data_IF_654728611201
#
_entry.id   IF_654728611201
#
_cell.length_a   1.000
_cell.length_b   1.000
_cell.length_c   1.000
_cell.angle_alpha   90.00
_cell.angle_beta   90.00
_cell.angle_gamma   90.00
#
_symmetry.space_group_name_H-M   'P 1'
#
loop_
_entity.id
_entity.type
_entity.pdbx_description
1 polymer ?
#
# COMPACT_ATOMS: atom_id res chain seq x y z
N UNK A 1 -9.78 11.36 -32.98
CA UNK A 1 -8.95 10.78 -31.97
C UNK A 1 -9.02 10.20 -31.01
N UNK A 2 -8.63 8.93 -31.15
CA UNK A 2 -9.26 8.00 -30.33
C UNK A 2 -8.75 8.20 -28.87
N UNK A 3 -9.70 8.65 -27.50
CA UNK A 3 -9.28 8.88 -25.95
C UNK A 3 -8.40 8.06 -25.83
N UNK A 4 -7.16 8.45 -24.72
CA UNK A 4 -6.53 7.17 -24.04
C UNK A 4 -6.33 8.11 -22.85
N UNK A 5 -5.98 7.15 -21.81
CA UNK A 5 -5.79 7.65 -19.99
C UNK A 5 -4.58 8.40 -20.75
N UNK A 6 -3.75 8.94 -19.43
CA UNK A 6 -2.68 9.74 -19.50
C UNK A 6 -1.46 8.78 -19.36
N UNK A 7 -0.70 8.78 -19.85
CA UNK A 7 0.68 8.45 -20.00
C UNK A 7 1.03 8.21 -18.59
N UNK A 8 1.28 7.02 -17.92
CA UNK A 8 1.71 6.83 -16.01
C UNK A 8 0.05 6.85 -15.00
N UNK A 9 -0.79 7.06 -15.52
CA UNK A 9 -1.85 7.33 -14.81
C UNK A 9 -3.06 6.01 -15.58
N UNK A 10 -2.85 4.85 -14.85
CA UNK A 10 -3.56 3.49 -15.32
C UNK A 10 -4.96 3.13 -15.25
N UNK A 11 -5.57 2.61 -16.22
CA UNK A 11 -7.23 2.19 -15.45
C UNK A 11 -6.48 0.77 -14.99
N UNK A 12 -7.35 0.35 -13.84
CA UNK A 12 -6.86 -0.95 -12.78
C UNK A 12 -8.52 -1.63 -13.51
N UNK A 13 -7.91 -2.61 -14.45
CA UNK A 13 -9.17 -3.17 -14.44
C UNK A 13 -10.08 -4.69 -13.71
N UNK A 14 -11.01 -5.12 -13.77
CA UNK A 14 -11.63 -6.00 -12.86
C UNK A 14 -11.12 -7.53 -12.26
N UNK A 15 -10.10 -7.66 -13.42
CA UNK A 15 -9.01 -9.05 -12.92
C UNK A 15 -7.96 -8.20 -12.15
N UNK A 16 -7.53 -7.27 -12.16
CA UNK A 16 -6.23 -7.07 -11.04
C UNK A 16 -6.87 -6.34 -10.14
N UNK A 17 -8.31 -5.67 -10.34
CA UNK A 17 -8.65 -5.43 -8.44
C UNK A 17 -8.54 -6.23 -7.90
N UNK A 18 -9.17 -7.63 -7.70
CA UNK A 18 -9.04 -9.08 -7.18
C UNK A 18 -7.80 -8.92 -6.39
N UNK A 19 -6.58 -8.93 -6.80
CA UNK A 19 -5.65 -9.06 -6.12
C UNK A 19 -5.45 -7.16 -5.04
N UNK A 20 -5.81 -6.33 -5.66
CA UNK A 20 -5.18 -4.89 -4.86
C UNK A 20 -6.63 -5.53 -3.32
N UNK A 21 -7.66 -5.49 -3.64
CA UNK A 21 -9.18 -6.04 -2.59
C UNK A 21 -8.46 -6.93 -1.81
N UNK A 22 -7.94 -7.81 -2.25
CA UNK A 22 -7.01 -8.90 -0.91
C UNK A 22 -5.83 -8.37 -0.52
N UNK A 23 -5.00 -7.35 -0.84
CA UNK A 23 -3.85 -6.60 -0.30
C UNK A 23 -4.51 -6.00 0.37
N UNK A 24 -5.30 -5.07 0.27
CA UNK A 24 -5.92 -3.87 1.19
C UNK A 24 -6.88 -4.34 2.33
N UNK A 25 -7.40 -5.28 2.09
CA UNK A 25 -8.27 -6.00 3.12
C UNK A 25 -7.01 -6.35 3.94
N UNK A 26 -6.27 -7.28 4.00
CA UNK A 26 -5.48 -8.35 4.12
C UNK A 26 -4.60 -6.94 5.18
N UNK A 27 -4.21 -5.79 4.71
CA UNK A 27 -3.64 -4.50 5.59
C UNK A 27 -4.32 -4.15 6.38
N UNK A 28 -5.69 -4.03 6.25
CA UNK A 28 -6.67 -3.21 7.07
C UNK A 28 -6.94 -4.22 8.20
N UNK A 29 -7.22 -5.66 7.78
CA UNK A 29 -7.12 -6.49 8.59
C UNK A 29 -5.59 -6.81 9.85
N UNK A 30 -4.68 -6.60 9.58
CA UNK A 30 -3.19 -6.56 10.31
C UNK A 30 -3.22 -5.45 10.95
N UNK A 31 -3.36 -4.14 10.48
CA UNK A 31 -3.82 -2.84 11.18
C UNK A 31 -4.52 -3.02 12.23
N UNK A 32 -5.84 -3.04 11.87
CA UNK A 32 -6.79 -3.34 13.07
C UNK A 32 -6.48 -4.21 14.05
N UNK A 33 -5.52 -5.10 14.47
CA UNK A 33 -5.07 -5.62 15.04
C UNK A 33 -4.04 -5.23 16.10
N UNK A 34 -3.51 -4.06 15.60
CA UNK A 34 -2.77 -3.37 16.50
C UNK A 34 -3.31 -1.72 16.65
N UNK A 35 -4.52 -1.64 16.68
CA UNK A 35 -5.64 -0.58 17.19
C UNK A 35 -5.20 0.99 16.07
N UNK A 36 -4.77 0.84 15.00
CA UNK A 36 -4.92 1.47 14.06
C UNK A 36 -5.63 1.88 13.34
N UNK A 37 -6.67 3.02 13.49
CA UNK A 37 -7.52 3.34 12.77
C UNK A 37 -7.55 4.51 11.09
N UNK A 38 -8.33 3.92 10.44
CA UNK A 38 -8.30 4.91 9.17
C UNK A 38 -9.05 5.80 9.50
N UNK A 39 -7.68 6.92 8.48
CA UNK A 39 -8.59 8.09 8.63
C UNK A 39 -8.24 8.90 6.88
N UNK A 40 -9.36 9.36 6.22
CA UNK A 40 -9.55 10.15 5.07
C UNK A 40 -9.19 11.49 4.90
N UNK A 41 -8.14 11.93 4.11
CA UNK A 41 -8.47 13.27 3.72
C UNK A 41 -8.53 13.46 2.16
N UNK A 42 -8.49 15.14 1.85
CA UNK A 42 -8.52 15.29 0.32
C UNK A 42 -7.23 14.58 -0.50
N UNK A 43 -7.57 14.70 -1.39
CA UNK A 43 -6.12 14.54 -2.77
C UNK A 43 -5.54 15.88 -3.51
N UNK A 44 -6.64 16.86 -3.32
CA UNK A 44 -6.15 18.12 -3.57
C UNK A 44 -5.95 18.76 -2.47
N UNK A 45 -4.58 19.42 -1.99
CA UNK A 45 -3.72 20.68 -1.03
C UNK A 45 -3.78 21.74 -1.31
N UNK A 46 -3.40 23.08 -0.47
CA UNK A 46 -2.39 23.71 -0.79
C UNK A 46 -0.78 23.49 -1.33
N UNK A 47 -0.28 23.92 -2.30
CA UNK A 47 0.95 23.78 -2.71
C UNK A 47 1.89 23.66 -1.52
N UNK A 48 1.95 24.84 -0.52
CA UNK A 48 2.78 25.02 0.29
C UNK A 48 2.54 24.48 1.46
N UNK A 49 1.23 23.45 1.64
CA UNK A 49 1.64 22.11 2.69
C UNK A 49 2.67 21.27 1.99
N UNK A 50 3.02 20.52 1.05
CA UNK A 50 3.96 20.07 0.54
C UNK A 50 5.43 20.93 0.58
N UNK A 51 5.77 22.20 0.14
CA UNK A 51 6.87 22.34 -0.13
C UNK A 51 7.27 22.84 1.66
N UNK A 52 6.54 22.97 2.58
CA UNK A 52 6.85 23.18 3.98
C UNK A 52 7.64 21.79 4.48
N UNK A 53 6.78 20.82 4.01
CA UNK A 53 6.91 19.08 4.90
C UNK A 53 7.39 18.72 4.08
N UNK A 54 7.93 18.42 2.26
CA UNK A 54 8.43 17.82 2.07
C UNK A 54 10.13 18.08 2.02
N UNK A 55 10.33 19.73 1.77
CA UNK A 55 11.48 20.65 1.52
C UNK A 55 11.76 20.81 0.38
N UNK A 56 11.90 22.23 0.29
CA UNK A 56 11.80 22.97 -0.97
C UNK A 56 12.95 22.89 -2.28
N UNK A 57 14.04 22.30 -1.34
CA UNK A 57 15.15 21.50 -2.72
C UNK A 57 14.91 19.97 -2.72
N UNK A 58 13.88 19.21 -3.08
CA UNK A 58 13.66 18.11 -2.95
C UNK A 58 13.06 17.79 -5.01
N UNK A 59 13.66 16.47 -5.20
CA UNK A 59 13.18 16.21 -6.92
C UNK A 59 11.88 16.53 -6.88
N UNK A 60 11.14 15.66 -5.54
CA UNK A 60 9.61 15.81 -5.41
C UNK A 60 9.24 17.14 -5.84
N UNK A 61 9.43 18.39 -5.15
CA UNK A 61 8.72 19.53 -4.92
C UNK A 61 9.41 20.72 -6.05
N UNK A 62 10.63 19.94 -6.85
CA UNK A 62 11.03 21.27 -8.11
C UNK A 62 10.41 20.65 -8.71
N UNK A 63 9.70 19.33 -9.30
CA UNK A 63 10.25 18.42 -10.78
C UNK A 63 9.04 17.77 -10.79
N UNK A 64 8.64 16.99 -9.69
CA UNK A 64 7.33 15.91 -9.95
C UNK A 64 5.69 16.12 -9.50
N UNK A 65 5.84 17.69 -8.51
CA UNK A 65 4.55 17.70 -8.03
C UNK A 65 3.45 18.26 -9.58
N UNK A 66 2.37 17.80 -9.32
CA UNK A 66 1.23 18.09 -10.27
C UNK A 66 0.61 19.53 -9.45
N UNK A 67 1.18 20.83 -9.65
CA UNK A 67 0.40 21.74 -9.02
C UNK A 67 -0.13 22.54 -10.19
N UNK A 68 -1.35 23.53 -9.82
CA UNK A 68 -2.25 24.59 -10.45
C UNK A 68 -2.62 25.45 -9.48
N UNK A 69 -3.23 26.30 -10.50
CA UNK A 69 -3.71 27.78 -10.13
C UNK A 69 -5.16 27.52 -9.98
N UNK A 70 -6.17 27.64 -8.49
CA UNK A 70 -7.57 27.77 -9.03
C UNK A 70 -7.97 28.74 -9.62
N UNK A 71 -9.80 28.56 -9.54
CA UNK A 71 -10.29 29.65 -10.28
C UNK A 71 -10.12 31.57 -9.23
N UNK A 72 -9.72 30.90 -8.07
CA UNK A 72 -9.12 32.27 -7.29
C UNK A 72 -7.83 32.93 -6.92
N UNK A 73 -7.41 31.95 -8.07
CA UNK A 73 -5.39 32.40 -8.03
C UNK A 73 -4.78 31.93 -7.14
N UNK A 74 -5.56 30.85 -5.85
CA UNK A 74 -4.91 30.05 -5.02
C UNK A 74 -4.04 28.74 -5.46
N UNK A 75 -2.64 28.29 -5.10
CA UNK A 75 -2.17 27.57 -5.66
C UNK A 75 -2.36 25.98 -5.11
N UNK A 76 -2.67 24.71 -5.56
CA UNK A 76 -2.72 23.95 -5.51
C UNK A 76 -2.16 22.78 -5.80
N UNK A 77 -1.89 21.66 -5.29
CA UNK A 77 -1.30 19.95 -5.81
C UNK A 77 -1.84 19.06 -5.61
N UNK A 78 -1.93 18.42 -6.34
CA UNK A 78 -2.00 16.85 -6.46
C UNK A 78 -1.31 16.71 -5.30
N UNK A 79 -1.62 15.69 -4.44
CA UNK A 79 -0.70 15.21 -3.29
C UNK A 79 0.31 14.32 -3.82
N UNK A 80 1.57 14.46 -3.48
CA UNK A 80 2.74 13.41 -3.87
C UNK A 80 2.97 12.22 -3.00
N UNK A 81 2.45 12.73 -1.43
CA UNK A 81 2.40 11.46 -0.61
C UNK A 81 1.54 11.87 0.24
N UNK A 82 1.30 10.84 1.70
CA UNK A 82 -0.03 11.27 2.31
C UNK A 82 0.66 11.56 3.77
N UNK A 83 1.80 11.66 4.22
CA UNK A 83 2.26 12.04 5.41
C UNK A 83 1.92 13.66 5.57
N UNK A 84 1.85 14.51 4.87
CA UNK A 84 1.47 15.97 4.92
C UNK A 84 0.42 16.20 5.44
N UNK A 85 -0.53 15.40 4.10
CA UNK A 85 -1.85 16.21 4.09
C UNK A 85 -2.26 14.94 5.65
N UNK A 86 -1.97 13.79 5.90
CA UNK A 86 -2.47 12.94 7.38
C UNK A 86 -2.08 14.38 8.63
N UNK A 87 -0.38 15.06 9.10
CA UNK A 87 -0.24 16.17 9.73
C UNK A 87 -1.66 16.78 9.87
N UNK A 88 -1.47 17.43 8.57
CA UNK A 88 -2.30 18.67 8.78
C UNK A 88 -3.75 18.54 9.08
N UNK A 89 -4.54 17.72 8.50
CA UNK A 89 -5.71 16.70 8.99
C UNK A 89 -5.52 17.08 10.50
N UNK A 90 -4.37 16.55 11.27
CA UNK A 90 -4.93 15.97 12.85
C UNK A 90 -4.70 17.31 13.17
N UNK A 91 -4.19 18.00 12.80
CA UNK A 91 -3.76 19.38 13.44
C UNK A 91 -5.10 20.56 13.44
N UNK A 92 -5.26 20.89 12.04
CA UNK A 92 -6.45 21.21 11.74
C UNK A 92 -7.85 20.98 12.67
N UNK A 93 -7.84 19.47 12.46
CA UNK A 93 -8.95 18.85 13.86
C UNK A 93 -8.38 18.47 14.94
N UNK A 94 -7.71 19.27 15.60
CA UNK A 94 -7.41 18.90 16.48
C UNK A 94 -6.94 17.86 17.43
N UNK A 95 -6.64 16.99 16.59
CA UNK A 95 -6.22 15.25 16.90
C UNK A 95 -4.90 15.31 17.94
N UNK A 96 -4.25 15.87 17.76
CA UNK A 96 -3.05 16.01 18.47
C UNK A 96 -2.85 17.00 20.06
N UNK A 97 -3.70 17.27 20.07
CA UNK A 97 -3.78 17.90 21.65
C UNK A 97 -4.33 16.86 22.57
N UNK A 98 -3.06 16.92 23.23
CA UNK A 98 -2.92 15.94 24.58
C UNK A 98 -3.32 14.38 24.19
N UNK A 99 -3.24 13.99 23.14
CA UNK A 99 -3.84 12.49 22.48
C UNK A 99 -2.55 12.04 22.10
N UNK A 100 -2.45 10.49 21.88
CA UNK A 100 -1.54 9.78 21.01
C UNK A 100 -2.74 9.10 20.02
N UNK A 101 -2.29 9.09 18.81
CA UNK A 101 -2.92 8.46 17.12
C UNK A 101 -2.32 7.50 16.99
N UNK A 102 -2.97 6.53 16.37
CA UNK A 102 -2.67 5.37 15.85
C UNK A 102 -3.41 5.41 14.39
N UNK A 103 -2.35 6.22 13.33
CA UNK A 103 -3.57 6.44 12.26
C UNK A 103 -3.41 5.54 10.44
N UNK A 104 -4.32 4.96 9.88
CA UNK A 104 -3.50 4.76 8.23
C UNK A 104 -4.33 5.66 7.42
N UNK A 105 -3.94 5.74 6.41
CA UNK A 105 -4.58 5.78 5.33
C UNK A 105 -4.57 4.91 3.70
N UNK A 106 -5.25 4.85 2.70
CA UNK A 106 -4.96 4.47 1.31
C UNK A 106 -5.56 5.24 0.22
N UNK A 107 -4.49 5.45 -0.81
CA UNK A 107 -5.53 6.27 -1.82
C UNK A 107 -4.09 6.78 -2.60
N UNK A 108 -4.85 6.84 -4.09
CA UNK A 108 -3.97 7.71 -4.71
C UNK A 108 -3.11 8.89 -4.28
N UNK A 109 -1.64 9.05 -4.89
CA UNK A 109 -0.44 9.57 -5.16
C UNK A 109 -0.51 10.29 -6.60
N UNK A 110 0.55 11.22 -6.65
CA UNK A 110 0.80 11.76 -7.99
C UNK A 110 2.01 12.84 -7.92
N UNK A 111 2.69 11.85 -8.57
CA UNK A 111 4.33 12.25 -8.98
C UNK A 111 4.50 12.58 -10.62
N UNK A 112 4.96 13.52 -10.94
CA UNK A 112 5.18 13.81 -12.49
C UNK A 112 7.36 12.67 -13.04
N UNK A 113 6.80 11.67 -12.84
CA UNK A 113 7.68 10.39 -13.03
C UNK A 113 8.21 9.97 -13.97
N UNK A 114 9.12 9.68 -14.65
CA UNK A 114 8.93 8.85 -16.00
C UNK A 114 8.60 7.25 -15.38
N UNK A 115 7.60 7.11 -16.44
CA UNK A 115 6.89 5.75 -16.05
C UNK A 115 7.16 4.46 -16.13
N UNK A 116 7.91 3.46 -15.31
CA UNK A 116 8.60 2.86 -15.61
C UNK A 116 7.37 1.19 -14.79
N UNK A 117 8.00 -0.47 -14.70
CA UNK A 117 7.37 -1.15 -13.73
C UNK A 117 7.70 -0.56 -12.42
N UNK A 118 6.53 -0.61 -11.70
CA UNK A 118 6.13 -0.68 -10.53
C UNK A 118 6.56 0.69 -10.09
N UNK A 119 6.32 1.97 -10.89
CA UNK A 119 6.52 3.97 -10.79
C UNK A 119 5.69 4.39 -11.72
N UNK A 120 4.99 4.70 -11.89
CA UNK A 120 3.81 5.20 -11.76
C UNK A 120 3.13 6.67 -11.53
N UNK A 121 2.82 7.97 -12.68
CA UNK A 121 2.85 9.36 -12.37
C UNK A 121 1.25 9.16 -11.24
N UNK A 122 0.33 8.71 -11.38
CA UNK A 122 -0.80 8.34 -10.52
C UNK A 122 -0.65 6.91 -9.73
N UNK A 123 0.01 6.70 -8.17
CA UNK A 123 0.34 5.53 -7.97
C UNK A 123 -0.29 5.20 -6.27
N UNK A 124 -0.40 4.48 -5.54
CA UNK A 124 -1.28 4.67 -4.85
C UNK A 124 -0.34 4.16 -3.50
N UNK A 125 -0.51 4.56 -1.98
CA UNK A 125 0.21 4.23 -1.42
C UNK A 125 -0.48 3.98 0.11
N UNK A 126 -0.04 2.96 0.81
CA UNK A 126 -0.91 2.76 2.12
C UNK A 126 0.14 3.66 2.91
N UNK A 127 -0.08 4.76 4.31
CA UNK A 127 0.45 5.09 4.71
C UNK A 127 0.06 4.75 6.13
N UNK A 128 0.96 4.66 7.46
CA UNK A 128 0.54 4.48 8.52
C UNK A 128 1.23 5.33 9.24
N UNK A 129 0.73 5.95 10.46
CA UNK A 129 1.87 7.34 11.10
C UNK A 129 0.85 6.73 12.62
N UNK A 130 1.91 7.31 13.69
CA UNK A 130 1.75 7.15 14.97
C UNK A 130 2.28 8.45 15.44
N UNK A 131 1.67 9.25 16.43
CA UNK A 131 1.71 10.63 16.65
C UNK A 131 1.91 10.56 18.41
N UNK A 132 2.12 11.32 18.83
CA UNK A 132 2.11 11.36 20.68
C UNK A 132 3.09 10.69 20.99
N UNK A 133 4.08 9.78 20.30
CA UNK A 133 4.96 8.65 21.65
C UNK A 133 6.07 9.04 21.21
N UNK A 134 6.97 9.26 22.07
CA UNK A 134 8.45 9.59 22.22
C UNK A 134 9.46 8.50 22.05
N UNK A 135 9.21 7.69 22.38
CA UNK A 135 10.15 6.35 22.41
C UNK A 135 10.35 5.27 21.37
N UNK A 136 11.16 4.84 21.41
CA UNK A 136 11.79 3.78 20.16
C UNK A 136 10.81 2.59 20.66
N UNK A 137 9.71 2.57 21.05
CA UNK A 137 9.20 1.00 21.56
C UNK A 137 7.82 0.95 20.29
N UNK A 138 7.02 2.47 19.60
CA UNK A 138 6.67 2.40 18.87
C UNK A 138 7.21 2.34 17.59
N UNK A 139 8.43 2.79 17.37
CA UNK A 139 9.36 2.50 16.00
C UNK A 139 9.33 1.25 15.84
N UNK A 140 9.80 0.16 17.32
CA UNK A 140 9.26 -1.15 16.58
C UNK A 140 8.50 -1.79 16.57
N UNK A 141 7.43 -1.01 17.20
CA UNK A 141 5.91 -2.02 16.79
C UNK A 141 5.28 -1.60 15.61
N UNK A 142 6.05 -0.61 14.73
CA UNK A 142 5.55 -0.38 13.38
C UNK A 142 6.38 -1.37 12.12
N UNK A 143 7.69 -1.35 13.11
CA UNK A 143 8.59 -2.61 11.96
C UNK A 143 7.92 -4.37 12.38
N UNK A 144 7.60 -4.37 13.49
CA UNK A 144 6.49 -5.69 14.35
C UNK A 144 5.63 -5.49 13.25
N UNK A 145 4.90 -4.92 12.61
CA UNK A 145 3.31 -4.62 12.23
C UNK A 145 3.90 -4.73 10.62
N UNK A 146 4.82 -4.49 9.89
CA UNK A 146 5.30 -4.52 9.00
C UNK A 146 5.40 -5.93 8.48
N UNK A 147 6.47 -6.59 9.41
CA UNK A 147 7.01 -7.74 9.54
C UNK A 147 5.65 -9.20 9.60
N UNK A 148 4.75 -8.79 10.18
CA UNK A 148 3.47 -9.16 10.72
C UNK A 148 2.59 -9.53 9.13
N UNK A 149 2.65 -8.23 8.59
CA UNK A 149 2.27 -8.35 7.48
C UNK A 149 2.36 -9.09 6.09
N UNK A 150 4.06 -8.51 6.74
CA UNK A 150 4.95 -9.56 5.73
C UNK A 150 4.43 -11.00 5.13
N UNK A 151 4.44 -11.66 6.43
CA UNK A 151 3.94 -13.29 6.65
C UNK A 151 2.59 -13.30 6.81
N UNK A 152 1.72 -12.60 6.83
CA UNK A 152 -0.23 -12.86 6.84
C UNK A 152 0.26 -12.74 4.64
N UNK A 153 0.91 -11.78 4.22
CA UNK A 153 0.96 -11.76 2.31
C UNK A 153 2.13 -13.31 2.49
N UNK A 154 2.52 -13.70 2.79
CA UNK A 154 3.61 -15.10 2.49
C UNK A 154 4.45 -14.55 1.59
N UNK A 155 5.14 -13.19 2.38
CA UNK A 155 6.45 -12.79 1.26
C UNK A 155 7.01 -12.24 2.67
N UNK A 156 7.38 -12.40 3.40
CA UNK A 156 8.58 -12.47 4.45
C UNK A 156 9.81 -13.02 3.88
N UNK A 157 9.98 -14.14 3.04
CA UNK A 157 11.12 -14.52 2.52
C UNK A 157 11.58 -14.06 1.64
N UNK A 158 10.55 -12.89 1.09
CA UNK A 158 10.94 -12.03 -0.40
C UNK A 158 11.50 -10.74 -0.02
N UNK A 159 11.24 -10.53 1.34
CA UNK A 159 11.83 -9.07 1.48
C UNK A 159 13.10 -9.11 2.56
N UNK A 160 13.58 -7.93 2.87
CA UNK A 160 14.79 -8.21 3.94
C UNK A 160 14.50 -6.18 4.77
N UNK A 161 14.78 -6.25 5.59
CA UNK A 161 14.84 -4.99 6.65
C UNK A 161 16.25 -3.94 6.25
N UNK A 162 15.92 -3.15 6.48
CA UNK A 162 17.05 -2.16 6.10
C UNK A 162 16.99 -0.98 7.16
N UNK A 163 17.71 -0.80 8.00
CA UNK A 163 17.73 0.18 9.06
C UNK A 163 18.76 1.11 9.58
N UNK A 164 18.45 2.62 9.78
CA UNK A 164 19.53 3.52 10.25
C UNK A 164 19.03 4.61 11.25
N UNK A 165 20.28 5.32 11.95
CA UNK A 165 19.64 6.30 12.72
C UNK A 165 20.44 7.86 12.28
N UNK A 166 19.17 8.69 11.57
CA UNK A 166 19.90 9.91 11.45
C UNK A 166 20.21 11.21 12.47
N UNK A 167 20.11 10.85 13.21
CA UNK A 167 19.98 11.48 14.87
C UNK A 167 19.26 12.47 14.91
N UNK A 168 19.36 13.49 15.66
CA UNK A 168 18.80 14.90 15.41
C UNK A 168 19.09 16.27 14.33
N UNK A 169 18.48 16.95 14.23
CA UNK A 169 18.69 17.61 13.41
C UNK A 169 20.07 18.61 13.60
N UNK A 170 20.80 18.99 14.34
CA UNK A 170 22.19 19.67 14.99
C UNK A 170 22.95 18.56 14.74
N UNK A 171 22.83 16.78 14.86
CA UNK A 171 23.67 15.62 14.47
C UNK A 171 23.78 15.67 12.81
N UNK A 172 22.85 15.69 12.41
CA UNK A 172 22.68 15.96 10.98
C UNK A 172 23.46 17.05 10.03
N UNK A 173 23.03 18.53 10.72
CA UNK A 173 24.20 19.37 10.39
C UNK A 173 25.28 19.56 10.07
N UNK A 174 25.93 19.17 11.55
CA UNK A 174 27.53 18.86 12.19
C UNK A 174 28.03 17.61 10.70
N UNK A 175 27.05 16.56 10.69
CA UNK A 175 27.28 15.52 9.59
C UNK A 175 27.63 16.02 8.40
N UNK A 176 26.52 16.73 7.82
CA UNK A 176 26.23 17.37 6.21
C UNK A 176 27.64 17.93 5.55
N UNK A 177 28.24 19.19 7.32
CA UNK A 177 29.23 19.91 7.05
C UNK A 177 30.44 19.28 6.67
N UNK A 178 31.18 17.96 7.57
CA UNK A 178 31.96 17.10 7.56
C UNK A 178 31.70 16.35 5.77
N UNK A 179 30.90 15.75 5.77
CA UNK A 179 30.24 15.15 4.42
C UNK A 179 30.66 15.91 3.22
N UNK A 180 30.32 17.29 3.35
CA UNK A 180 30.69 18.47 2.12
C UNK A 180 32.19 18.39 2.22
N UNK A 181 33.00 18.94 3.24
CA UNK A 181 34.28 18.89 3.05
C UNK A 181 34.89 17.82 2.10
N UNK A 182 34.53 16.69 2.65
CA UNK A 182 34.96 15.20 2.41
C UNK A 182 35.21 15.19 0.22
N UNK A 183 33.84 15.98 0.15
CA UNK A 183 33.22 15.35 -0.68
C UNK A 183 33.60 16.39 -1.39
N UNK A 184 34.06 17.81 -1.74
CA UNK A 184 34.36 19.03 -1.91
C UNK A 184 35.39 18.59 -2.57
N UNK A 185 36.97 18.13 -1.75
CA UNK A 185 38.28 17.56 -1.45
C UNK A 185 38.58 16.43 -3.01
N UNK A 186 36.94 16.24 -3.42
CA UNK A 186 36.89 14.66 -4.13
C UNK A 186 36.20 15.06 -5.40
N UNK A 187 35.44 16.38 -5.43
CA UNK A 187 34.49 17.03 -6.61
C UNK A 187 34.45 16.36 -8.15
N UNK A 188 35.62 16.09 -8.02
CA UNK A 188 36.34 15.72 -9.65
C UNK A 188 35.47 14.06 -10.10
N UNK A 189 36.06 13.81 -8.74
CA UNK A 189 35.58 12.03 -8.75
C UNK A 189 34.04 11.77 -8.89
N UNK A 190 33.36 13.11 -8.72
CA UNK A 190 32.15 12.89 -8.66
C UNK A 190 31.27 12.60 -10.03
N UNK A 191 30.06 11.43 -10.06
CA UNK A 191 29.17 12.09 -10.95
C UNK A 191 28.44 13.41 -11.02
N UNK A 192 27.91 13.89 -12.43
CA UNK A 192 27.47 14.69 -12.46
C UNK A 192 26.01 15.27 -11.66
N UNK A 193 25.27 14.22 -11.10
CA UNK A 193 24.11 14.41 -10.56
C UNK A 193 24.62 14.65 -9.03
N UNK A 194 25.45 14.21 -8.62
CA UNK A 194 25.99 14.06 -7.14
C UNK A 194 26.91 15.14 -7.54
N UNK A 195 27.68 16.01 -8.40
CA UNK A 195 28.24 16.87 -8.52
C UNK A 195 27.29 17.88 -8.05
N UNK A 196 25.96 18.31 -8.54
CA UNK A 196 25.06 19.44 -8.56
C UNK A 196 24.21 18.94 -7.24
N UNK A 197 24.20 18.26 -6.55
CA UNK A 197 23.63 17.62 -5.04
C UNK A 197 24.43 17.65 -4.43
N UNK A 198 25.85 18.05 -4.28
CA UNK A 198 26.74 18.65 -3.69
C UNK A 198 26.33 19.92 -2.58
N UNK A 199 25.76 20.60 -3.79
CA UNK A 199 25.86 22.27 -3.36
C UNK A 199 24.04 22.28 -2.74
N UNK A 200 23.05 21.34 -3.03
CA UNK A 200 21.81 21.32 -2.92
C UNK A 200 21.50 20.52 -1.68
N UNK A 201 21.52 19.34 -1.50
CA UNK A 201 20.74 18.54 -0.97
C UNK A 201 22.44 17.28 -1.12
N UNK A 202 23.45 17.56 -0.24
CA UNK A 202 24.58 16.38 -0.38
C UNK A 202 24.52 14.95 0.57
N UNK A 203 23.61 14.98 1.41
CA UNK A 203 23.12 13.46 2.10
C UNK A 203 22.23 12.59 0.67
N UNK A 204 21.80 13.55 -0.26
CA UNK A 204 21.32 12.50 -1.01
C UNK A 204 22.34 11.89 -2.31
N UNK A 205 24.14 11.91 -2.05
CA UNK A 205 24.91 11.65 -2.90
C UNK A 205 25.13 10.39 -2.07
N UNK A 206 24.72 10.09 -0.41
CA UNK A 206 24.89 8.99 -0.16
C UNK A 206 24.16 7.36 -0.83
N UNK A 207 23.11 7.92 -1.24
CA UNK A 207 22.05 6.98 -2.27
C UNK A 207 22.56 6.73 -3.69
N UNK A 208 23.52 7.26 -3.88
CA UNK A 208 23.83 7.49 -5.59
C UNK A 208 24.07 5.88 -6.02
N UNK A 209 23.53 5.71 -7.24
CA UNK A 209 23.79 4.29 -7.62
C UNK A 209 25.18 4.14 -8.72
N UNK A 210 25.59 5.76 -8.57
CA UNK A 210 27.04 5.31 -9.69
C UNK A 210 28.16 4.97 -9.24
N UNK A 211 29.07 3.71 -10.01
CA UNK A 211 29.68 2.83 -8.87
C UNK A 211 31.01 3.59 -8.67
N UNK A 212 31.16 4.34 -9.62
CA UNK A 212 32.79 4.96 -8.61
C UNK A 212 32.26 5.95 -7.56
N UNK A 213 31.22 6.85 -7.42
CA UNK A 213 30.67 7.17 -6.24
C UNK A 213 30.53 6.45 -5.42
N UNK A 214 29.66 5.29 -4.99
CA UNK A 214 29.82 4.16 -4.11
C UNK A 214 31.03 3.43 -4.10
N UNK A 215 32.15 3.83 -4.48
CA UNK A 215 33.57 3.43 -3.63
C UNK A 215 34.19 4.22 -3.22
N UNK A 216 34.17 5.58 -3.75
CA UNK A 216 34.12 7.13 -3.20
C UNK A 216 34.01 6.94 -1.06
N UNK A 217 32.36 6.74 -1.53
CA UNK A 217 31.58 6.78 -0.16
C UNK A 217 32.20 5.71 0.91
N UNK A 218 32.63 4.08 0.49
CA UNK A 218 33.41 3.70 1.75
C UNK A 218 34.27 4.59 2.45
N UNK A 219 35.09 5.45 2.12
CA UNK A 219 36.03 6.41 3.40
C UNK A 219 35.05 7.62 3.58
N UNK A 220 33.90 7.91 3.23
CA UNK A 220 33.42 8.66 3.93
C UNK A 220 32.95 8.85 5.11
N UNK A 221 32.60 10.20 5.52
CA UNK A 221 32.48 10.05 7.00
C UNK A 221 30.73 9.17 7.80
N UNK A 222 30.70 8.78 8.48
CA UNK A 222 29.38 8.18 8.71
C UNK A 222 28.64 8.91 9.72
N UNK A 223 27.62 8.94 9.52
CA UNK A 223 26.50 9.36 10.58
C UNK A 223 26.31 8.89 12.03
N UNK A 224 26.34 7.36 12.07
CA UNK A 224 27.23 6.77 12.91
C UNK A 224 27.68 7.67 14.42
N UNK A 225 28.89 8.10 13.73
CA UNK A 225 29.71 9.13 14.45
C UNK A 225 29.59 10.56 14.70
N UNK A 226 28.23 11.01 14.33
CA UNK A 226 27.57 12.44 14.81
C UNK A 226 26.62 12.06 15.83
N UNK A 227 25.98 11.45 15.57
CA UNK A 227 24.74 11.30 16.60
C UNK A 227 24.54 11.23 17.83
N UNK A 228 23.77 12.02 18.37
CA UNK A 228 23.82 12.25 20.16
C UNK A 228 23.67 11.08 20.71
N UNK A 229 24.21 11.07 22.02
CA UNK A 229 23.79 9.78 23.04
C UNK A 229 22.59 9.38 23.11
N UNK A 230 21.41 10.31 22.97
CA UNK A 230 20.03 9.99 23.19
C UNK A 230 19.51 9.38 21.95
N UNK A 231 20.07 9.86 20.57
CA UNK A 231 19.79 8.92 19.46
C UNK A 231 20.67 7.78 19.39
N UNK A 232 21.54 7.37 20.34
CA UNK A 232 22.28 6.06 19.95
C UNK A 232 21.71 5.18 21.28
N UNK A 233 21.15 5.67 22.29
CA UNK A 233 20.14 4.73 23.36
C UNK A 233 19.19 4.38 22.67
N UNK A 234 18.35 4.88 21.55
CA UNK A 234 16.90 5.50 21.20
C UNK A 234 17.60 3.97 19.88
N UNK A 235 17.86 3.96 19.15
CA UNK A 235 18.55 3.03 18.10
C UNK A 235 19.05 1.66 18.70
N UNK A 236 20.27 1.28 19.95
CA UNK A 236 19.84 0.67 20.31
C UNK A 236 18.77 -0.54 21.24
N UNK A 237 18.01 0.45 21.94
CA UNK A 237 16.64 -0.02 22.21
C UNK A 237 15.92 -0.64 21.15
N UNK A 238 15.68 -0.26 20.01
CA UNK A 238 14.87 -0.04 18.78
C UNK A 238 15.69 -1.82 18.35
N UNK A 239 17.05 -1.93 18.10
CA UNK A 239 17.25 -3.12 17.78
C UNK A 239 17.42 -4.45 18.74
N UNK A 240 17.21 -4.31 20.02
CA UNK A 240 17.11 -4.87 20.90
C UNK A 240 15.29 -5.71 21.08
N UNK A 241 14.50 -4.75 20.52
CA UNK A 241 13.28 -5.06 20.53
C UNK A 241 13.21 -5.78 19.06
N UNK A 242 13.93 -5.60 17.82
CA UNK A 242 13.82 -6.45 16.83
C UNK A 242 14.45 -7.94 17.10
N UNK A 243 15.90 -7.84 17.72
CA UNK A 243 16.75 -9.14 18.21
C UNK A 243 15.38 -10.05 18.69
N UNK A 244 14.86 -9.66 20.32
CA UNK A 244 14.16 -10.21 20.41
C UNK A 244 13.14 -10.81 19.69
N UNK A 245 12.30 -10.21 18.96
CA UNK A 245 11.20 -10.74 18.28
C UNK A 245 11.44 -11.25 17.07
N UNK A 246 12.95 -11.61 16.75
CA UNK A 246 13.84 -12.43 15.63
C UNK A 246 13.94 -11.77 14.51
N UNK A 247 13.72 -10.31 14.09
CA UNK A 247 13.15 -9.74 13.54
C UNK A 247 14.51 -9.84 12.74
N UNK A 248 14.88 -10.24 11.44
CA UNK A 248 16.33 -10.13 10.61
C UNK A 248 16.30 -8.63 10.04
N UNK A 249 17.39 -8.16 10.34
CA UNK A 249 17.99 -6.72 9.85
C UNK A 249 19.25 -6.47 9.29
N UNK A 250 19.18 -5.54 8.49
CA UNK A 250 20.80 -4.79 8.36
C UNK A 250 21.01 -3.47 8.55
N UNK A 251 21.89 -2.52 9.21
CA UNK A 251 22.58 -1.62 9.73
C UNK A 251 22.98 -1.09 8.38
N UNK A 252 22.34 -0.15 7.74
CA UNK A 252 22.77 0.23 6.48
C UNK A 252 23.16 1.71 6.41
N UNK A 253 24.60 2.46 6.68
CA UNK A 253 25.19 3.51 7.03
C UNK A 253 24.81 4.81 6.76
N UNK A 254 24.33 4.07 4.92
CA UNK A 254 23.97 5.07 4.06
C UNK A 254 22.69 5.16 3.52
N UNK A 255 21.41 4.26 4.40
CA UNK A 255 19.96 4.70 4.11
C UNK A 255 19.77 6.40 4.57
N UNK A 256 19.27 6.80 3.86
CA UNK A 256 18.77 8.09 4.20
C UNK A 256 17.42 8.25 3.31
N UNK A 257 16.81 9.35 3.83
CA UNK A 257 15.08 9.23 2.98
C UNK A 257 15.25 10.64 1.52
N UNK A 258 14.67 10.15 0.56
CA UNK A 258 13.66 11.18 -0.11
C UNK A 258 13.03 12.61 0.42
N UNK A 259 12.89 12.90 2.07
CA UNK A 259 12.43 13.75 2.26
C UNK A 259 13.00 14.38 3.77
N UNK A 260 12.84 15.54 4.00
CA UNK A 260 13.70 16.19 4.29
C UNK A 260 13.49 16.18 5.98
N UNK A 261 12.19 15.56 5.99
CA UNK A 261 11.86 15.66 7.48
C UNK A 261 11.68 14.78 8.54
N UNK A 262 12.31 13.45 8.28
CA UNK A 262 13.23 12.51 9.34
C UNK A 262 13.97 12.80 10.07
N UNK A 263 14.12 12.31 11.09
CA UNK A 263 15.32 12.20 12.45
C UNK A 263 15.16 11.07 12.91
N UNK A 264 16.23 10.41 13.85
CA UNK A 264 16.35 9.46 14.85
C UNK A 264 15.85 8.19 13.66
N UNK A 265 15.48 7.32 14.03
CA UNK A 265 15.34 5.87 12.83
C UNK A 265 14.63 6.12 11.90
N UNK A 266 15.03 5.26 10.79
CA UNK A 266 14.67 5.55 9.18
C UNK A 266 14.45 4.20 9.34
N UNK A 267 14.08 3.64 8.10
CA UNK A 267 14.25 1.84 7.29
C UNK A 267 13.33 1.99 5.89
N UNK A 268 13.84 0.77 5.72
CA UNK A 268 13.25 0.32 4.55
C UNK A 268 12.72 -1.30 4.04
N UNK A 269 11.96 -1.70 4.10
CA UNK A 269 11.71 -2.75 3.25
C UNK A 269 12.41 -3.06 1.64
N UNK A 270 12.85 -4.16 1.76
CA UNK A 270 13.50 -4.14 0.21
C UNK A 270 13.62 -5.22 -0.37
N UNK A 271 13.09 -5.74 -1.49
CA UNK A 271 13.24 -6.88 -2.26
C UNK A 271 14.19 -6.47 -3.59
N UNK A 272 14.57 -7.90 -4.01
CA UNK A 272 15.55 -7.98 -5.44
C UNK A 272 14.36 -8.58 -6.67
N UNK A 273 13.53 -8.89 -6.10
CA UNK A 273 12.34 -9.44 -7.21
C UNK A 273 11.65 -8.23 -8.56
N UNK A 274 11.72 -7.05 -8.30
CA UNK A 274 11.47 -6.13 -8.48
C UNK A 274 12.41 -5.27 -9.29
N UNK A 275 13.31 -5.59 -9.11
CA UNK A 275 15.02 -4.94 -9.64
C UNK A 275 15.08 -4.04 -9.15
N UNK A 276 15.10 -2.64 -9.97
CA UNK A 276 16.18 -1.38 -9.64
C UNK A 276 14.66 -0.25 -8.61
N UNK A 277 13.31 -1.26 -8.68
CA UNK A 277 12.02 -0.81 -7.65
C UNK A 277 12.26 -1.97 -6.48
N UNK A 278 12.92 -1.82 -6.09
CA UNK A 278 13.32 -2.66 -4.60
C UNK A 278 12.10 -2.71 -3.58
N UNK A 279 12.49 -0.56 -3.03
CA UNK A 279 11.59 -0.59 -1.89
C UNK A 279 10.39 -1.03 -1.46
N UNK A 280 9.54 -1.76 -1.34
CA UNK A 280 7.98 -1.81 -1.23
C UNK A 280 7.63 -1.23 0.32
N UNK A 281 8.44 -0.68 1.10
CA UNK A 281 7.71 0.00 2.10
C UNK A 281 8.85 0.77 3.11
N UNK A 282 8.91 1.86 3.10
CA UNK A 282 10.15 2.88 3.82
C UNK A 282 9.14 3.84 4.95
N UNK A 283 9.85 3.82 5.89
CA UNK A 283 9.49 5.12 6.98
C UNK A 283 11.03 5.42 7.59
N UNK A 284 9.80 6.37 8.91
CA UNK A 284 10.70 6.64 9.94
C UNK A 284 9.78 7.64 10.76
N UNK A 285 11.06 7.95 11.75
CA UNK A 285 10.67 9.54 12.76
C UNK A 285 10.81 10.41 12.31
N UNK A 286 10.17 11.45 12.15
CA UNK A 286 9.76 12.94 12.11
C UNK A 286 9.17 13.98 13.16
N UNK A 287 9.81 14.01 14.19
CA UNK A 287 9.28 14.38 15.57
C UNK A 287 9.04 16.21 15.10
N UNK A 288 9.70 16.38 14.25
CA UNK A 288 9.94 18.18 14.03
C UNK A 288 8.36 18.53 12.92
N UNK A 289 7.82 17.41 12.51
CA UNK A 289 7.22 17.92 11.42
C UNK A 289 5.60 18.80 11.88
N UNK A 290 5.36 17.97 13.06
CA UNK A 290 3.69 18.84 13.44
C UNK A 290 3.87 20.10 13.66
N UNK A 291 5.34 20.55 14.24
CA UNK A 291 5.76 22.21 13.94
C UNK A 291 5.91 22.78 13.42
N UNK A 292 6.67 22.35 11.91
CA UNK A 292 7.02 22.53 10.84
C UNK A 292 5.60 23.08 10.41
N UNK A 293 4.69 22.31 10.38
CA UNK A 293 3.33 22.69 9.63
C UNK A 293 2.30 23.14 10.39
N UNK A 294 3.03 24.15 11.46
CA UNK A 294 2.80 24.94 12.62
C UNK A 294 1.52 24.20 13.47
N UNK A 295 1.75 22.72 14.23
CA UNK A 295 1.08 22.59 15.05
C UNK A 295 2.12 22.83 16.13
N UNK A 296 1.33 22.22 17.31
CA UNK A 296 2.33 21.43 18.40
C UNK A 296 3.35 20.73 18.52
N UNK A 297 4.44 21.02 19.05
CA UNK A 297 5.29 20.05 18.88
C UNK A 297 4.71 18.73 19.24
N UNK A 298 4.88 17.56 18.36
CA UNK A 298 4.54 16.24 18.59
C UNK A 298 5.32 15.69 17.75
N UNK A 299 6.02 14.30 18.38
CA UNK A 299 6.83 13.24 17.66
C UNK A 299 6.04 12.73 17.05
N UNK A 300 6.18 12.07 15.50
CA UNK A 300 5.60 11.11 14.68
C UNK A 300 6.67 10.51 13.93
N UNK A 301 6.16 9.21 13.81
CA UNK A 301 6.67 8.55 13.01
C UNK A 301 5.73 7.54 12.23
N UNK A 302 5.96 7.11 10.78
CA UNK A 302 5.46 6.06 10.06
C UNK A 302 6.13 5.77 9.01
N UNK A 303 5.23 4.80 8.24
CA UNK A 303 5.90 4.74 7.10
C UNK A 303 4.82 4.96 5.75
N UNK A 304 5.26 4.74 4.66
CA UNK A 304 4.75 4.23 3.33
C UNK A 304 4.73 2.69 2.67
N UNK A 305 3.47 2.60 1.96
CA UNK A 305 4.13 1.20 0.89
C UNK A 305 3.40 1.47 -0.40
N UNK A 306 4.31 1.28 -1.33
CA UNK A 306 3.50 0.99 -2.80
C UNK A 306 2.60 0.11 -3.08
N UNK A 307 1.15 0.45 -3.03
CA UNK A 307 0.39 -0.84 -3.68
C UNK A 307 0.61 -1.55 -4.95
N UNK A 308 0.85 -0.60 -5.96
CA UNK A 308 1.56 -1.47 -7.33
C UNK A 308 2.39 -2.49 -7.05
N UNK A 309 3.83 -2.05 -6.23
CA UNK A 309 4.89 -2.87 -5.50
C UNK A 309 4.49 -4.16 -5.06
N UNK A 310 3.76 -3.75 -4.27
CA UNK A 310 3.27 -5.06 -3.53
C UNK A 310 2.14 -6.19 -4.38
N UNK A 311 1.69 -5.38 -5.15
CA UNK A 311 0.83 -6.30 -6.03
C UNK A 311 1.38 -7.16 -7.22
N UNK A 312 2.51 -6.45 -7.69
CA UNK A 312 3.71 -6.88 -8.45
C UNK A 312 4.38 -7.98 -8.03
N UNK A 313 4.97 -8.03 -6.41
CA UNK A 313 5.97 -8.64 -5.88
C UNK A 313 4.89 -9.79 -5.21
N UNK A 314 3.13 -9.62 -5.33
CA UNK A 314 2.76 -11.02 -5.05
C UNK A 314 2.14 -11.72 -6.19
N UNK A 315 2.33 -10.95 -7.57
CA UNK A 315 2.01 -11.69 -8.15
C UNK A 315 2.97 -12.59 -9.24
N UNK A 316 4.48 -12.18 -8.61
CA UNK A 316 5.57 -12.51 -9.08
C UNK A 316 5.90 -13.62 -8.50
N UNK A 317 5.49 -14.09 -6.81
CA UNK A 317 5.62 -14.60 -6.05
C UNK A 317 4.43 -15.89 -6.46
N UNK A 318 3.56 -15.66 -6.59
CA UNK A 318 2.26 -16.19 -6.91
C UNK A 318 1.61 -16.89 -5.70
N UNK A 319 1.75 -15.72 -4.86
CA UNK A 319 0.83 -16.00 -3.64
C UNK A 319 -0.27 -15.54 -3.36
N UNK A 320 -0.84 -15.03 -4.16
CA UNK A 320 -2.03 -14.65 -4.24
C UNK A 320 -3.43 -15.58 -4.43
N UNK A 321 -3.99 -16.06 -3.60
CA UNK A 321 -4.87 -17.24 -3.44
C UNK A 321 -5.79 -17.52 -4.65
N UNK A 322 -5.98 -18.50 -5.18
CA UNK A 322 -6.54 -18.77 -6.69
C UNK A 322 -8.30 -18.22 -6.20
N UNK A 323 -8.48 -18.34 -5.26
CA UNK A 323 -10.21 -18.10 -4.79
C UNK A 323 -10.45 -16.55 -4.89
N UNK A 324 -10.11 -15.87 -4.81
CA UNK A 324 -9.88 -14.04 -4.91
C UNK A 324 -10.49 -13.89 -6.35
N UNK A 325 -9.77 -14.60 -7.47
CA UNK A 325 -10.10 -14.39 -8.77
C UNK A 325 -11.75 -14.74 -9.42
N UNK A 326 -12.24 -15.71 -8.22
CA UNK A 326 -13.40 -16.45 -8.73
C UNK A 326 -14.61 -15.05 -7.81
N UNK A 327 -15.49 -14.83 -8.78
CA UNK A 327 -16.27 -13.69 -8.79
C UNK A 327 -17.91 -14.50 -8.36
N UNK A 328 -18.16 -15.28 -8.83
CA UNK A 328 -19.27 -15.84 -9.15
C UNK A 328 -19.43 -17.59 -7.91
N UNK A 329 -19.49 -17.85 -7.81
CA UNK A 329 -20.04 -18.96 -6.93
C UNK A 329 -21.23 -19.98 -7.26
N UNK A 330 -22.24 -19.60 -7.51
CA UNK A 330 -23.68 -19.85 -7.80
C UNK A 330 -24.34 -19.03 -9.03
N UNK A 331 -24.64 -19.96 -10.03
CA UNK A 331 -24.99 -19.37 -11.74
C UNK A 331 -25.92 -20.19 -11.99
N UNK A 332 -27.58 -19.30 -11.79
CA UNK A 332 -29.07 -19.15 -11.77
C UNK A 332 -29.17 -19.46 -13.23
N UNK A 333 -29.68 -20.78 -13.75
CA UNK A 333 -30.10 -20.68 -15.39
C UNK A 333 -31.55 -20.86 -14.93
N UNK A 334 -31.87 -19.88 -16.13
CA UNK A 334 -33.38 -19.82 -16.40
C UNK A 334 -33.54 -20.32 -17.72
N UNK A 335 -34.88 -21.46 -17.42
CA UNK A 335 -35.58 -21.86 -18.99
C UNK A 335 -36.94 -22.00 -19.18
N UNK A 336 -37.31 -21.63 -20.47
CA UNK A 336 -38.47 -21.20 -20.64
C UNK A 336 -39.16 -20.01 -19.97
N UNK A 337 -40.28 -19.72 -19.56
CA UNK A 337 -40.58 -18.74 -19.21
C UNK A 337 -40.39 -18.45 -17.34
N UNK A 338 -39.55 -18.75 -16.87
CA UNK A 338 -39.22 -18.99 -15.26
C UNK A 338 -38.60 -17.82 -15.24
N UNK A 339 -37.82 -16.91 -15.94
CA UNK A 339 -36.84 -15.88 -15.34
C UNK A 339 -37.39 -15.01 -14.05
N UNK A 340 -39.01 -14.98 -14.04
CA UNK A 340 -39.37 -14.23 -12.70
C UNK A 340 -39.01 -15.00 -11.57
N UNK A 341 -39.25 -16.38 -11.47
CA UNK A 341 -39.12 -16.82 -10.64
C UNK A 341 -37.64 -17.40 -10.35
N UNK A 342 -37.06 -17.07 -11.01
CA UNK A 342 -35.34 -17.62 -11.11
C UNK A 342 -34.81 -16.66 -10.19
N UNK A 343 -35.32 -14.76 -10.64
CA UNK A 343 -34.70 -13.87 -9.92
C UNK A 343 -35.18 -13.70 -8.78
N UNK A 344 -36.62 -14.26 -8.30
CA UNK A 344 -37.30 -13.99 -6.89
C UNK A 344 -36.59 -15.00 -6.24
N UNK A 345 -36.08 -16.37 -6.23
CA UNK A 345 -35.38 -17.21 -6.15
C UNK A 345 -33.87 -16.78 -5.35
N UNK A 346 -33.08 -16.13 -6.38
CA UNK A 346 -32.04 -15.99 -6.17
C UNK A 346 -31.49 -15.05 -5.34
N UNK A 347 -32.62 -13.86 -5.23
CA UNK A 347 -32.66 -13.21 -4.15
C UNK A 347 -33.07 -13.61 -2.96
N UNK A 348 -33.70 -13.88 -2.52
CA UNK A 348 -34.34 -15.29 -1.54
C UNK A 348 -32.99 -15.65 -0.87
N UNK A 349 -32.13 -16.63 -2.04
CA UNK A 349 -31.00 -17.00 -1.47
C UNK A 349 -29.99 -16.61 -1.37
N UNK A 350 -29.98 -15.18 -1.64
CA UNK A 350 -28.88 -14.04 -1.38
C UNK A 350 -28.77 -13.87 0.07
N UNK A 351 -30.47 -13.50 0.37
CA UNK A 351 -31.01 -12.79 1.65
C UNK A 351 -30.51 -14.56 3.07
N UNK A 352 -30.53 -15.77 2.21
CA UNK A 352 -30.31 -16.89 3.01
C UNK A 352 -28.65 -17.29 2.93
N UNK A 353 -28.16 -16.91 2.39
CA UNK A 353 -26.40 -17.60 2.01
C UNK A 353 -25.38 -15.83 1.93
N UNK A 354 -25.74 -15.16 2.62
CA UNK A 354 -24.45 -14.17 2.51
C UNK A 354 -23.31 -14.14 1.76
N UNK A 355 -22.85 -15.34 2.21
CA UNK A 355 -21.43 -15.66 1.53
C UNK A 355 -21.32 -16.48 0.45
N UNK A 356 -22.64 -16.67 0.16
CA UNK A 356 -22.83 -17.22 -1.53
C UNK A 356 -22.41 -16.26 -2.96
N UNK A 357 -21.64 -15.92 -3.68
CA UNK A 357 -22.06 -14.72 -4.84
C UNK A 357 -22.63 -15.63 -6.11
N UNK A 358 -23.93 -15.17 -6.00
CA UNK A 358 -25.11 -15.45 -6.61
C UNK A 358 -25.27 -14.60 -8.00
N UNK A 359 -24.54 -15.12 -9.25
CA UNK A 359 -25.29 -14.78 -10.43
C UNK A 359 -26.45 -15.25 -11.39
N UNK A 360 -27.17 -14.65 -11.61
CA UNK A 360 -29.00 -14.69 -12.11
C UNK A 360 -28.81 -14.58 -13.77
N UNK A 361 -29.08 -15.58 -14.79
CA UNK A 361 -29.15 -15.19 -16.05
C UNK A 361 -29.76 -14.49 -16.15
N UNK A 362 -29.22 -13.32 -17.36
CA UNK A 362 -30.30 -12.13 -18.02
C UNK A 362 -30.46 -12.44 -19.36
N UNK A 363 -31.84 -12.05 -20.52
CA UNK A 363 -31.44 -11.61 -21.91
C UNK A 363 -31.62 -12.90 -22.21
N UNK A 364 -32.12 -13.92 -21.51
CA UNK A 364 -32.80 -15.27 -22.24
C UNK A 364 -31.85 -16.07 -22.82
N UNK A 365 -32.41 -16.81 -23.80
CA UNK A 365 -31.44 -18.10 -24.31
C UNK A 365 -31.63 -19.26 -24.18
N UNK A 366 -31.18 -20.43 -25.42
CA UNK A 366 -30.99 -21.68 -24.82
C UNK A 366 -30.37 -22.21 -23.49
N UNK A 367 -30.89 -23.43 -23.06
CA UNK A 367 -30.52 -23.85 -21.71
C UNK A 367 -28.77 -24.03 -22.40
N UNK A 368 -28.86 -25.27 -23.45
CA UNK A 368 -27.55 -25.13 -23.60
C UNK A 368 -26.61 -23.61 -23.88
N UNK A 369 -26.79 -22.35 -24.14
CA UNK A 369 -26.38 -21.36 -23.94
C UNK A 369 -26.10 -20.69 -22.78
N UNK A 370 -26.80 -21.04 -21.82
CA UNK A 370 -27.21 -20.41 -20.48
C UNK A 370 -26.12 -21.08 -19.41
N UNK A 371 -25.88 -22.73 -19.65
CA UNK A 371 -24.63 -23.32 -18.82
C UNK A 371 -23.52 -23.30 -19.81
N UNK A 372 -23.14 -22.90 -20.80
CA UNK A 372 -22.18 -22.45 -21.32
C UNK A 372 -21.52 -21.10 -20.49
N UNK A 373 -22.86 -20.31 -20.06
CA UNK A 373 -22.17 -19.00 -20.32
C UNK A 373 -21.95 -19.40 -18.07
N UNK A 374 -22.74 -20.17 -17.63
CA UNK A 374 -22.55 -20.62 -15.86
C UNK A 374 -20.94 -21.41 -16.05
N UNK A 375 -20.66 -21.93 -16.91
CA UNK A 375 -19.26 -22.48 -16.54
C UNK A 375 -18.41 -21.73 -16.97
N UNK A 376 -18.42 -20.34 -17.97
CA UNK A 376 -17.58 -19.16 -18.34
C UNK A 376 -17.28 -18.85 -17.14
N UNK A 377 -18.48 -18.39 -16.10
CA UNK A 377 -18.56 -17.33 -15.09
C UNK A 377 -17.22 -17.83 -13.98
N UNK A 378 -16.99 -19.18 -14.03
CA UNK A 378 -15.99 -20.02 -13.10
C UNK A 378 -17.23 -20.10 -11.76
N UNK A 379 -18.39 -20.16 -11.91
CA UNK A 379 -19.36 -20.75 -10.80
C UNK A 379 -19.39 -21.93 -10.80
N UNK A 380 -19.18 -22.98 -9.74
CA UNK A 380 -19.29 -23.96 -9.26
C UNK A 380 -20.41 -24.94 -9.39
N UNK A 381 -21.25 -24.13 -8.90
CA UNK A 381 -22.61 -24.41 -9.13
C UNK A 381 -23.47 -24.05 -10.18
N UNK A 382 -23.98 -24.54 -11.19
CA UNK A 382 -25.48 -24.00 -11.79
C UNK A 382 -27.15 -24.59 -11.04
N UNK A 383 -28.37 -24.14 -10.71
CA UNK A 383 -29.11 -23.91 -10.27
C UNK A 383 -29.60 -23.47 -11.61
N UNK A 384 -30.96 -25.13 -11.84
CA UNK A 384 -31.58 -24.80 -13.07
C UNK A 384 -32.94 -24.92 -12.49
N UNK A 385 -33.92 -23.79 -13.22
CA UNK A 385 -34.98 -23.66 -12.89
C UNK A 385 -35.87 -23.92 -14.36
N UNK A 386 -36.28 -24.39 -14.28
CA UNK A 386 -37.36 -24.68 -15.61
C UNK A 386 -38.62 -24.70 -15.07
N UNK A 387 -40.28 -24.50 -16.21
CA UNK A 387 -41.21 -24.62 -15.92
C UNK A 387 -41.79 -25.71 -14.89
N UNK A 388 -41.52 -26.94 -14.96
CA UNK A 388 -41.31 -28.44 -14.37
C UNK A 388 -40.84 -27.84 -12.38
N UNK A 389 -39.57 -27.29 -12.84
CA UNK A 389 -39.26 -27.20 -11.44
C UNK A 389 -39.88 -26.16 -10.48
N UNK A 390 -40.46 -24.79 -11.56
CA UNK A 390 -41.52 -23.98 -10.40
C UNK A 390 -42.34 -24.81 -10.04
N UNK A 391 -43.46 -25.34 -11.43
CA UNK A 391 -44.57 -26.03 -11.07
C UNK A 391 -44.62 -26.73 -9.68
N UNK A 392 -43.14 -27.57 -9.26
CA UNK A 392 -43.15 -28.40 -8.17
C UNK A 392 -42.23 -28.20 -7.34
N UNK A 393 -42.14 -26.43 -6.90
CA UNK A 393 -41.01 -26.08 -6.11
C UNK A 393 -39.97 -26.68 -5.82
N UNK A 394 -39.51 -27.03 -7.39
CA UNK A 394 -37.78 -27.53 -6.66
C UNK A 394 -36.72 -26.91 -7.88
N UNK A 395 -35.50 -27.02 -7.81
CA UNK A 395 -34.66 -26.98 -8.62
C UNK A 395 -33.66 -27.72 -8.99
N UNK A 396 -33.20 -27.98 -9.95
CA UNK A 396 -31.93 -28.68 -10.55
C UNK A 396 -30.29 -28.08 -9.87
N UNK A 397 -29.50 -28.86 -8.95
CA UNK A 397 -27.73 -28.39 -8.64
C UNK A 397 -27.26 -29.29 -9.99
N UNK A 398 -26.45 -28.71 -11.15
CA UNK A 398 -25.32 -29.16 -11.17
C UNK A 398 -24.27 -28.76 -11.10
N UNK A 399 -23.76 -29.51 -10.47
CA UNK A 399 -21.82 -28.99 -10.13
C UNK A 399 -20.89 -28.97 -11.74
N UNK A 400 -20.54 -28.19 -11.58
CA UNK A 400 -20.20 -27.46 -12.73
C UNK A 400 -17.94 -27.60 -12.56
N UNK A 401 -18.10 -27.86 -11.39
CA UNK A 401 -16.23 -28.27 -11.08
C UNK A 401 -16.04 -29.92 -10.46
N UNK A 402 -16.95 -30.33 -10.31
CA UNK A 402 -16.99 -31.76 -9.84
C UNK A 402 -17.90 -32.52 -11.20
N UNK A 403 -17.04 -33.65 -10.84
CA UNK A 403 -17.84 -35.32 -11.88
C UNK A 403 -19.15 -35.34 -11.13
N UNK A 404 -20.12 -35.20 -10.35
CA UNK A 404 -21.18 -35.42 -10.01
C UNK A 404 -22.58 -35.40 -10.57
N UNK A 405 -23.45 -36.74 -10.14
CA UNK A 405 -24.96 -35.90 -11.31
C UNK A 405 -25.27 -34.93 -10.32
N UNK A 406 -26.49 -34.35 -11.46
CA UNK A 406 -27.46 -33.46 -11.05
C UNK A 406 -28.30 -33.89 -10.17
N UNK A 407 -28.89 -32.90 -9.30
CA UNK A 407 -29.46 -33.36 -8.11
C UNK A 407 -30.51 -32.56 -8.19
N UNK A 408 -32.01 -33.07 -8.03
CA UNK A 408 -33.23 -31.64 -7.63
C UNK A 408 -33.43 -31.77 -6.28
N UNK A 409 -33.68 -30.43 -5.90
CA UNK A 409 -33.69 -30.69 -4.63
C UNK A 409 -35.04 -29.18 -4.29
N UNK A 410 -35.63 -29.55 -2.98
CA UNK A 410 -36.81 -28.56 -2.75
C UNK A 410 -36.55 -27.08 -3.31
N UNK A 411 -37.16 -25.97 -3.19
CA UNK A 411 -36.26 -24.77 -3.20
C UNK A 411 -36.18 -24.35 -1.42
N UNK A 412 -36.73 -24.67 -0.63
CA UNK A 412 -37.16 -25.20 0.93
C UNK A 412 -35.75 -25.24 1.47
N UNK A 413 -35.03 -26.54 0.79
CA UNK A 413 -33.84 -26.59 1.18
C UNK A 413 -32.71 -26.46 0.81
N UNK A 414 -32.48 -25.53 -0.58
CA UNK A 414 -32.05 -24.90 -1.75
C UNK A 414 -30.58 -24.39 -0.41
N UNK A 415 -31.09 -23.56 0.54
CA UNK A 415 -30.18 -22.68 1.57
C UNK A 415 -29.28 -23.73 2.38
N UNK A 416 -29.69 -24.79 2.96
CA UNK A 416 -29.19 -25.54 3.91
C UNK A 416 -28.38 -26.48 3.06
N UNK A 417 -28.54 -26.92 1.25
CA UNK A 417 -27.41 -27.58 0.76
C UNK A 417 -26.65 -27.09 0.43
N UNK A 418 -26.58 -25.85 -0.13
CA UNK A 418 -25.56 -24.72 -0.79
C UNK A 418 -24.60 -24.43 0.49
N UNK A 419 -24.84 -23.66 1.72
CA UNK A 419 -24.23 -23.46 2.78
C UNK A 419 -23.65 -24.77 2.62
N UNK A 420 -24.07 -25.87 2.99
CA UNK A 420 -22.99 -26.71 3.52
C UNK A 420 -21.69 -27.42 2.70
N UNK A 421 -22.44 -27.16 1.34
CA UNK A 421 -21.65 -27.56 -0.32
C UNK A 421 -20.52 -26.34 -0.26
N UNK A 422 -20.63 -24.73 0.02
CA UNK A 422 -19.70 -24.10 -0.03
C UNK A 422 -18.88 -23.81 1.70
N UNK A 423 -19.35 -24.58 2.62
CA UNK A 423 -18.76 -24.36 4.20
C UNK A 423 -17.59 -26.09 3.99
N UNK A 424 -17.68 -26.40 3.31
CA UNK A 424 -17.05 -27.88 3.36
C UNK A 424 -15.67 -27.29 2.18
#
# INVERSE_FOLDING_TARGET
MKLQSIRGMNDLLPEQSATWQYLERTVAEVLGRYSYREIRFPILEQTDLFKRAVGEVTDIVEKEMYSFDDRNGDSLSLRPEGTAGCVRACTQNGLLHNQTQRLWYTGPMFRHERPQKGRLRQFHQIGVEAFGIYGPDIDAELLLTTARLWKTLKIDHAVSLQINSLGTSADRKTYRAALVDYLMARQEQLDEDSQRRLQANPMRILDSKNQDTQVLLNDAPKLADFIDQESRDHFEQLCAVLDAAKINYEINPRLVRGLDYYSKTVFEWVTTNLGAQGTVCAGGRYDGLVEQLGGKPCPGVGFAMGVERLVLLLDELGVVPDSIAQTVDLYIVAVGNSELEALVLAEDLRSQCPNIRIESHCGGGSFKSQIKKADKSGAAVALILGEDEVASATAGIKFLREEKSQQSVAQTELANVLTNYFTD
#
